data_IF_516857901070
#
_entry.id   IF_516857901070
#
_cell.length_a   1.000
_cell.length_b   1.000
_cell.length_c   1.000
_cell.angle_alpha   90.00
_cell.angle_beta   90.00
_cell.angle_gamma   90.00
#
_symmetry.space_group_name_H-M   'P 1'
#
loop_
_entity.id
_entity.type
_entity.pdbx_description
1 polymer ?
#
# COMPACT_ATOMS: atom_id res chain seq x y z
N UNK A 1 11.28 15.86 4.40
CA UNK A 1 10.83 15.66 3.08
C UNK A 1 9.67 14.85 3.09
N UNK A 2 8.32 14.62 2.10
CA UNK A 2 7.42 14.35 2.27
C UNK A 2 7.50 13.60 0.69
N UNK A 3 6.92 12.51 0.80
CA UNK A 3 6.71 11.93 -0.84
C UNK A 3 5.34 11.84 -0.96
N UNK A 4 5.04 12.48 -2.31
CA UNK A 4 3.42 12.43 -2.66
C UNK A 4 3.37 10.95 -3.66
N UNK A 5 2.14 10.27 -3.35
CA UNK A 5 1.84 9.21 -3.67
C UNK A 5 0.75 9.38 -4.84
N UNK A 6 1.07 8.81 -5.82
CA UNK A 6 0.26 9.40 -7.16
C UNK A 6 -0.91 7.95 -7.34
N UNK A 7 -2.47 8.45 -7.15
CA UNK A 7 -3.39 7.48 -7.39
C UNK A 7 -3.66 7.37 -8.82
N UNK A 8 -3.70 6.14 -9.49
CA UNK A 8 -4.30 5.62 -10.86
C UNK A 8 -5.58 5.12 -10.15
N UNK A 9 -6.75 5.94 -11.57
CA UNK A 9 -7.86 5.45 -11.24
C UNK A 9 -8.56 4.44 -11.06
N UNK A 10 -7.67 2.94 -11.89
CA UNK A 10 -7.62 1.79 -11.78
C UNK A 10 -7.39 1.44 -10.17
N UNK A 11 -6.57 1.92 -9.29
CA UNK A 11 -6.33 1.87 -8.20
C UNK A 11 -7.30 2.12 -7.19
N UNK A 12 -7.81 3.48 -7.54
CA UNK A 12 -8.98 4.07 -6.59
C UNK A 12 -10.36 3.07 -6.50
N UNK A 13 -10.63 2.61 -8.02
CA UNK A 13 -12.00 1.66 -8.01
C UNK A 13 -11.49 1.04 -7.18
N UNK A 14 -10.38 -0.52 -7.76
CA UNK A 14 -9.92 -1.64 -6.37
C UNK A 14 -10.07 -1.07 -4.91
N UNK A 15 -9.42 0.18 -4.74
CA UNK A 15 -9.58 0.58 -2.92
C UNK A 15 -11.00 0.91 -2.31
N UNK A 16 -11.58 1.41 -3.13
CA UNK A 16 -12.95 1.81 -2.85
C UNK A 16 -13.82 0.32 -2.96
N UNK A 17 -13.55 -0.50 -3.04
CA UNK A 17 -14.11 -1.80 -3.68
C UNK A 17 -13.46 -2.76 -2.27
N UNK A 18 -12.35 -3.02 -1.94
CA UNK A 18 -11.65 -3.34 -0.79
C UNK A 18 -12.25 -2.42 0.48
N UNK A 19 -12.26 -1.36 1.05
CA UNK A 19 -12.54 -0.44 1.75
C UNK A 19 -13.75 -0.94 2.11
N UNK A 20 -15.05 -1.11 0.89
CA UNK A 20 -16.46 -1.69 1.06
C UNK A 20 -16.43 -3.03 2.16
N UNK A 21 -15.22 -4.12 1.46
CA UNK A 21 -15.27 -5.31 1.81
C UNK A 21 -14.66 -5.21 3.16
N UNK A 22 -13.94 -4.65 3.14
CA UNK A 22 -12.98 -5.16 4.89
C UNK A 22 -12.66 -3.96 5.82
N UNK A 23 -14.08 -3.07 6.42
CA UNK A 23 -13.96 -2.27 7.18
C UNK A 23 -12.79 -2.25 8.45
N UNK A 24 -12.31 -3.74 8.48
CA UNK A 24 -11.73 -3.66 9.23
C UNK A 24 -9.82 -3.37 9.40
N UNK A 25 -10.01 -3.49 8.03
CA UNK A 25 -8.03 -3.70 7.78
C UNK A 25 -8.15 -1.97 7.13
N UNK A 26 -8.98 -1.19 7.05
CA UNK A 26 -8.71 0.07 6.84
C UNK A 26 -8.06 0.93 7.79
N UNK A 27 -8.01 0.92 9.07
CA UNK A 27 -7.21 1.56 10.04
C UNK A 27 -5.61 1.37 9.96
N UNK A 28 -5.38 0.53 9.27
CA UNK A 28 -4.07 -0.28 9.31
C UNK A 28 -4.00 0.08 7.61
N UNK A 29 -4.78 0.27 6.40
CA UNK A 29 -4.59 0.74 5.31
C UNK A 29 -3.58 2.14 5.26
N UNK A 30 -4.67 2.78 5.81
CA UNK A 30 -4.58 4.18 5.84
C UNK A 30 -3.20 4.69 6.66
N UNK A 31 -2.80 4.15 7.73
CA UNK A 31 -1.61 3.93 8.51
C UNK A 31 -0.30 3.71 7.23
N UNK A 32 -0.18 2.80 6.41
CA UNK A 32 0.69 2.37 5.28
C UNK A 32 0.91 3.62 4.14
N UNK A 33 -0.31 3.94 4.04
CA UNK A 33 -0.20 5.01 2.74
C UNK A 33 0.49 6.09 3.56
N UNK A 34 -0.29 6.81 4.68
CA UNK A 34 0.75 8.10 5.77
C UNK A 34 1.91 7.65 5.97
N UNK A 35 2.32 6.32 6.35
CA UNK A 35 3.88 6.06 6.47
C UNK A 35 4.39 6.15 4.97
N UNK A 36 3.81 5.84 3.85
CA UNK A 36 4.51 5.93 2.66
C UNK A 36 4.74 7.40 1.90
N UNK A 37 3.88 8.39 2.63
CA UNK A 37 3.90 9.96 2.37
C UNK A 37 4.69 10.60 3.15
N UNK A 38 5.19 9.82 4.39
CA UNK A 38 6.46 10.30 5.27
C UNK A 38 7.99 9.75 4.66
N UNK A 39 7.73 8.41 4.63
CA UNK A 39 9.50 7.75 4.06
C UNK A 39 8.60 6.27 3.50
N UNK A 40 8.79 5.99 2.28
CA UNK A 40 8.39 5.11 1.44
C UNK A 40 9.60 3.92 1.59
N UNK A 41 10.82 4.22 2.23
CA UNK A 41 11.80 3.02 2.70
C UNK A 41 11.73 3.02 3.97
N UNK A 42 10.21 3.28 4.54
CA UNK A 42 10.79 3.02 6.32
C UNK A 42 10.28 1.26 6.56
N UNK A 43 11.34 0.71 7.44
CA UNK A 43 11.23 -0.18 7.63
C UNK A 43 10.03 -1.04 7.79
N UNK A 44 9.22 -0.44 8.72
CA UNK A 44 7.57 -0.81 9.34
C UNK A 44 6.86 -0.87 7.97
N UNK A 45 6.91 -0.72 6.84
CA UNK A 45 6.27 -0.79 5.78
C UNK A 45 6.57 -2.20 4.84
N UNK A 46 7.71 -2.81 5.12
CA UNK A 46 7.90 -4.16 4.96
C UNK A 46 8.20 -4.50 3.68
N UNK A 47 8.56 -3.24 2.99
CA UNK A 47 8.55 -3.27 1.46
C UNK A 47 9.58 -4.60 0.81
N UNK A 48 8.65 -5.66 -0.37
CA UNK A 48 8.86 -6.82 -0.21
C UNK A 48 9.06 -6.41 -2.15
N UNK A 49 10.45 -6.46 -2.63
CA UNK A 49 10.11 -6.33 -4.10
C UNK A 49 9.97 -7.97 -4.91
N UNK A 50 9.02 -7.30 -5.86
CA UNK A 50 8.45 -8.74 -6.67
C UNK A 50 9.70 -9.12 -7.46
N UNK A 51 9.43 -10.36 -8.19
CA UNK A 51 10.21 -10.81 -9.12
C UNK A 51 9.91 -10.68 -10.45
N UNK A 52 10.63 -11.44 -11.72
CA UNK A 52 10.14 -11.63 -12.87
C UNK A 52 9.86 -10.15 -13.36
N UNK A 53 8.51 -10.65 -14.34
CA UNK A 53 8.10 -9.39 -14.94
C UNK A 53 8.19 -8.03 -14.25
N UNK A 54 7.47 -8.60 -12.70
CA UNK A 54 7.10 -7.29 -11.82
C UNK A 54 8.26 -6.66 -10.96
N UNK A 55 9.92 -6.69 -11.28
CA UNK A 55 10.96 -6.98 -10.75
C UNK A 55 11.05 -5.09 -10.07
N UNK A 56 10.53 -4.66 -10.81
CA UNK A 56 10.26 -3.07 -10.59
C UNK A 56 9.40 -2.65 -9.57
N UNK A 57 8.18 -3.41 -9.02
CA UNK A 57 7.49 -2.94 -8.61
C UNK A 57 7.58 -3.80 -7.01
N UNK A 58 7.09 -3.10 -6.11
CA UNK A 58 6.99 -3.52 -4.49
C UNK A 58 5.90 -3.82 -3.95
N UNK A 59 5.89 -4.67 -3.04
CA UNK A 59 4.52 -4.82 -2.43
C UNK A 59 4.72 -5.23 -0.52
N UNK A 60 3.56 -3.91 -0.44
CA UNK A 60 3.72 -3.44 1.27
C UNK A 60 2.66 -4.64 1.80
N UNK A 61 3.13 -5.40 2.94
CA UNK A 61 2.05 -6.10 3.78
C UNK A 61 1.65 -5.15 5.00
N UNK A 62 0.20 -5.19 4.39
CA UNK A 62 -1.06 -4.04 5.07
C UNK A 62 -1.43 -5.45 6.68
N UNK A 63 -1.49 -6.75 6.26
CA UNK A 63 -1.38 -7.78 7.55
C UNK A 63 -0.94 -9.09 6.96
N UNK A 64 -1.33 -10.18 7.67
CA UNK A 64 -1.12 -11.63 7.03
C UNK A 64 -1.93 -12.29 5.82
N UNK A 65 -2.82 -11.11 5.84
CA UNK A 65 -3.73 -11.31 4.69
C UNK A 65 -3.60 -10.83 3.43
N UNK A 66 -3.26 -9.54 3.38
CA UNK A 66 -3.43 -8.30 2.53
C UNK A 66 -2.07 -7.93 2.38
N UNK A 67 -2.03 -7.55 1.12
CA UNK A 67 -0.67 -6.39 0.13
C UNK A 67 -1.61 -5.75 -1.00
#
# INVERSE_FOLDING_TARGET
>A
MSFRIIYPESYLKRAAKFARKHPDVLPQYEKALKLLELNPFHPSLRLHCLSGSLSDLHSISINISYR
#
